data_IF_411409170073
#
_entry.id   IF_411409170073
#
_cell.length_a   1.000
_cell.length_b   1.000
_cell.length_c   1.000
_cell.angle_alpha   90.00
_cell.angle_beta   90.00
_cell.angle_gamma   90.00
#
_symmetry.space_group_name_H-M   'P 1'
#
loop_
_entity.id
_entity.type
_entity.pdbx_description
1 polymer ?
#
# COMPACT_ATOMS: atom_id res chain seq x y z
N UNK A 1 -0.22 5.37 -3.58
CA UNK A 1 0.46 4.43 -2.82
C UNK A 1 0.86 5.45 -1.92
N UNK A 2 0.55 5.46 -0.74
CA UNK A 2 1.24 6.40 0.54
C UNK A 2 0.67 5.29 1.71
N UNK A 3 2.41 5.34 2.48
CA UNK A 3 2.39 4.87 3.73
C UNK A 3 1.50 5.42 4.75
N UNK A 4 1.28 6.38 4.65
CA UNK A 4 0.71 7.31 6.16
C UNK A 4 -0.99 6.94 5.50
N UNK A 5 -1.58 5.49 6.49
CA UNK A 5 -2.78 5.51 6.30
C UNK A 5 -3.37 4.64 7.78
N UNK A 6 -4.27 4.85 8.21
CA UNK A 6 -5.00 4.39 9.93
C UNK A 6 -5.87 2.73 9.19
N UNK A 7 -5.57 2.03 10.09
CA UNK A 7 -6.50 0.76 9.71
C UNK A 7 -7.01 0.04 11.31
N UNK A 8 -8.07 -0.45 11.06
CA UNK A 8 -8.77 -1.18 12.37
C UNK A 8 -7.83 -2.19 12.76
N UNK A 9 -7.93 -2.83 13.49
CA UNK A 9 -7.09 -3.91 14.45
C UNK A 9 -7.22 -5.11 13.43
N UNK A 10 -8.80 -5.26 13.97
CA UNK A 10 -9.32 -6.41 13.55
C UNK A 10 -9.01 -7.25 11.49
N UNK A 11 -9.90 -5.49 11.11
CA UNK A 11 -9.51 -5.42 9.71
C UNK A 11 -8.16 -5.45 8.76
N UNK A 12 -7.41 -5.12 10.09
CA UNK A 12 -5.53 -5.07 9.70
C UNK A 12 -5.23 -6.88 9.56
N UNK A 13 -5.96 -7.91 10.49
CA UNK A 13 -5.51 -8.97 11.20
C UNK A 13 -6.30 -9.80 9.73
N UNK A 14 -7.71 -9.52 9.77
CA UNK A 14 -7.94 -10.29 9.00
C UNK A 14 -7.53 -10.06 7.26
N UNK A 15 -7.14 -9.27 6.88
CA UNK A 15 -6.48 -8.78 5.78
C UNK A 15 -5.72 -9.73 5.15
N UNK A 16 -4.36 -10.86 5.85
CA UNK A 16 -3.74 -11.87 5.92
C UNK A 16 -2.52 -11.06 4.56
N UNK A 17 -1.88 -9.53 4.98
CA UNK A 17 -0.97 -9.25 4.20
C UNK A 17 0.82 -10.42 3.77
N UNK A 18 1.00 -10.21 2.89
CA UNK A 18 2.02 -10.68 2.62
C UNK A 18 3.03 -10.12 1.97
N UNK A 19 2.86 -8.61 1.87
CA UNK A 19 3.83 -8.38 0.66
C UNK A 19 5.34 -7.36 2.03
N UNK A 20 6.10 -7.94 1.15
CA UNK A 20 7.46 -6.96 1.94
C UNK A 20 8.20 -6.35 1.61
N UNK A 21 7.41 -5.27 0.16
CA UNK A 21 8.16 -4.22 -0.13
C UNK A 21 6.82 -3.18 -0.36
N UNK A 22 7.05 -1.98 -0.41
CA UNK A 22 6.25 -0.93 -1.27
C UNK A 22 5.14 -1.13 -1.53
N UNK A 23 4.76 -2.18 -1.98
CA UNK A 23 3.68 -3.19 -2.85
C UNK A 23 2.58 -3.47 -1.35
N UNK A 24 2.81 -3.12 -0.10
CA UNK A 24 1.85 -3.59 0.74
C UNK A 24 1.00 -2.45 0.68
N UNK A 25 1.13 -1.77 0.31
CA UNK A 25 0.16 -0.34 0.35
C UNK A 25 -1.10 -0.66 -0.82
N UNK A 26 -0.87 -1.39 -1.89
CA UNK A 26 -1.65 -1.69 -2.69
C UNK A 26 -2.14 -3.12 -2.82
N UNK A 27 -1.94 -4.14 -1.72
CA UNK A 27 -2.34 -5.51 -1.41
C UNK A 27 -3.11 -5.16 -0.56
N UNK A 28 -2.59 -3.93 0.55
CA UNK A 28 -4.15 -3.60 1.52
C UNK A 28 -5.34 -2.99 0.50
N UNK A 29 -5.14 -1.84 -0.15
CA UNK A 29 -6.27 -1.97 -1.01
C UNK A 29 -7.19 -2.62 -1.71
N UNK A 30 -6.22 -3.53 -2.20
CA UNK A 30 -6.85 -4.36 -3.35
C UNK A 30 -7.97 -5.36 -2.50
N UNK A 31 -7.28 -5.99 -0.85
CA UNK A 31 -7.79 -7.07 -0.31
C UNK A 31 -8.77 -6.67 0.47
N UNK A 32 -8.69 -4.89 0.83
CA UNK A 32 -9.94 -4.07 1.89
C UNK A 32 -11.11 -4.13 0.82
N UNK A 33 -10.78 -3.64 -0.19
CA UNK A 33 -11.66 -3.67 -1.54
C UNK A 33 -12.62 -4.53 -1.93
N UNK A 34 -12.09 -5.93 -1.89
CA UNK A 34 -12.37 -6.99 -2.31
C UNK A 34 -12.93 -7.92 -1.46
N UNK A 35 -12.98 -7.94 -0.12
CA UNK A 35 -13.72 -8.05 1.28
C UNK A 35 -14.73 -7.27 1.05
N UNK A 36 -15.08 -5.84 0.68
CA UNK A 36 -16.12 -5.04 0.75
C UNK A 36 -16.15 -4.04 1.63
N UNK A 37 -14.84 -3.95 2.58
CA UNK A 37 -14.53 -3.16 3.56
C UNK A 37 -14.52 -1.42 3.16
N UNK A 38 -15.00 -0.28 3.79
CA UNK A 38 -15.15 1.07 3.81
C UNK A 38 -13.88 1.59 3.49
N UNK A 39 -13.21 1.85 2.32
CA UNK A 39 -12.19 2.89 2.04
C UNK A 39 -12.26 3.88 2.06
N UNK A 40 -11.52 5.08 2.80
CA UNK A 40 -12.22 6.79 2.54
C UNK A 40 -10.92 7.38 2.48
N UNK A 41 -10.51 8.34 1.54
CA UNK A 41 -9.00 8.79 1.13
C UNK A 41 -9.18 10.51 2.11
N UNK A 42 -8.20 10.94 2.93
CA UNK A 42 -8.12 12.15 3.66
C UNK A 42 -7.29 12.60 2.92
N UNK A 43 -7.54 13.77 2.60
CA UNK A 43 -6.76 15.06 2.37
C UNK A 43 -5.65 15.09 3.45
N UNK A 44 -4.26 15.38 2.72
CA UNK A 44 -3.16 15.51 3.91
C UNK A 44 -1.93 16.05 2.55
N UNK A 45 -1.38 16.65 3.13
CA UNK A 45 -0.10 17.27 2.66
C UNK A 45 0.99 16.57 2.34
N UNK A 46 1.96 16.38 1.46
CA UNK A 46 3.44 15.56 2.22
C UNK A 46 4.47 16.40 2.05
N UNK A 47 5.31 16.92 2.82
CA UNK A 47 5.97 18.01 3.21
C UNK A 47 7.68 17.40 2.62
N UNK A 48 8.74 18.13 1.73
CA UNK A 48 9.40 17.10 1.13
C UNK A 48 10.39 16.81 2.17
N UNK A 49 10.83 15.68 1.77
CA UNK A 49 12.15 15.27 2.86
C UNK A 49 13.44 16.12 3.29
N UNK A 50 13.75 16.59 4.34
CA UNK A 50 14.66 17.51 5.13
C UNK A 50 15.64 16.79 4.99
N UNK A 51 15.96 15.26 5.65
CA UNK A 51 17.08 14.87 6.36
C UNK A 51 17.23 13.41 5.60
N UNK A 52 18.52 12.93 4.99
CA UNK A 52 18.44 11.08 4.60
C UNK A 52 18.35 11.26 3.00
N UNK A 53 18.57 9.73 2.32
CA UNK A 53 18.37 9.94 0.59
C UNK A 53 16.85 8.78 0.85
N UNK A 54 16.24 8.88 -0.78
CA UNK A 54 14.98 8.27 -0.86
C UNK A 54 16.07 6.27 -0.78
N UNK A 55 15.59 5.34 0.06
CA UNK A 55 15.91 3.68 -0.59
C UNK A 55 14.96 3.74 -1.38
N UNK A 56 13.90 4.52 -1.54
CA UNK A 56 12.91 3.58 -2.90
C UNK A 56 13.36 4.41 -4.05
N UNK A 57 13.38 3.62 -5.01
CA UNK A 57 13.93 4.00 -6.58
C UNK A 57 13.01 3.67 -7.19
N UNK A 58 11.41 4.43 -7.85
CA UNK A 58 9.93 3.63 -8.24
C UNK A 58 10.24 3.00 -9.35
N UNK A 59 11.40 3.49 -10.39
CA UNK A 59 12.05 2.94 -11.92
C UNK A 59 12.63 1.48 -11.51
N UNK A 60 12.86 1.45 -10.49
CA UNK A 60 13.84 0.01 -10.49
C UNK A 60 12.59 -0.56 -10.01
N UNK A 61 11.09 -0.36 -8.86
CA UNK A 61 10.90 -1.23 -8.30
C UNK A 61 9.47 -1.64 -9.43
N UNK A 62 9.36 -1.15 -10.52
CA UNK A 62 7.98 -1.10 -11.45
C UNK A 62 7.10 -2.12 -11.72
N UNK A 63 7.97 -3.28 -12.20
CA UNK A 63 7.59 -4.80 -12.27
C UNK A 63 7.05 -5.38 -11.12
N UNK A 64 7.71 -4.79 -9.83
CA UNK A 64 6.86 -5.59 -8.76
C UNK A 64 5.30 -5.00 -8.64
N UNK A 65 4.86 -3.86 -8.66
CA UNK A 65 3.69 -3.11 -8.34
C UNK A 65 2.99 -4.03 -9.55
N UNK A 66 3.36 -3.97 -10.52
CA UNK A 66 2.88 -4.99 -11.63
C UNK A 66 2.40 -6.10 -11.33
N UNK A 67 3.31 -6.83 -10.67
CA UNK A 67 3.29 -7.92 -10.23
C UNK A 67 2.52 -7.87 -9.41
N UNK A 68 2.57 -6.97 -8.21
CA UNK A 68 1.61 -7.29 -7.05
C UNK A 68 0.00 -6.80 -7.19
N UNK A 69 -0.34 -6.29 -8.40
CA UNK A 69 -1.51 -5.88 -8.84
C UNK A 69 -2.26 -7.07 -9.33
N UNK A 70 -1.33 -7.76 -10.79
CA UNK A 70 -2.01 -8.98 -11.38
C UNK A 70 -2.34 -10.05 -10.36
N UNK A 71 -1.11 -10.40 -9.49
CA UNK A 71 -1.02 -11.46 -8.11
C UNK A 71 -2.52 -11.15 -7.38
N UNK A 72 -3.29 -10.06 -7.16
CA UNK A 72 -4.31 -9.49 -5.94
C UNK A 72 -5.33 -9.59 -7.04
N UNK A 73 -5.77 -9.31 -8.04
CA UNK A 73 -6.54 -9.27 -9.21
C UNK A 73 -7.37 -10.56 -9.06
N UNK A 74 -6.35 -11.44 -9.68
CA UNK A 74 -6.77 -12.58 -9.97
C UNK A 74 -6.38 -13.45 -8.42
#
# INVERSE_FOLDING_TARGET
>A
QNGFRAIRRDVGKALDLRSNLTTIEQEMLMRALKRGYRVSEIASHEYERRWGTSKVVVWKLWWAYLWSFWRNIF
#
